data_IF_676982452754
#
_entry.id   IF_676982452754
#
_cell.length_a   1.000
_cell.length_b   1.000
_cell.length_c   1.000
_cell.angle_alpha   90.00
_cell.angle_beta   90.00
_cell.angle_gamma   90.00
#
_symmetry.space_group_name_H-M   'P 1'
#
loop_
_entity.id
_entity.type
_entity.pdbx_description
1 polymer ?
#
# COMPACT_ATOMS: atom_id res chain seq x y z
N UNK A 1 18.32 13.70 -12.90
CA UNK A 1 18.24 11.96 -12.31
C UNK A 1 19.32 11.97 -12.07
N UNK A 2 19.77 12.14 -10.13
CA UNK A 2 20.96 11.59 -9.85
C UNK A 2 21.39 10.22 -9.81
N UNK A 3 22.68 9.53 -11.14
CA UNK A 3 22.65 8.66 -11.30
C UNK A 3 23.25 7.84 -9.86
N UNK A 4 22.64 6.53 -9.29
CA UNK A 4 23.45 6.37 -8.29
C UNK A 4 24.03 4.88 -8.11
N UNK A 5 25.59 4.17 -7.83
CA UNK A 5 26.50 3.70 -8.55
C UNK A 5 26.52 3.26 -7.31
N UNK A 6 26.12 1.56 -7.15
CA UNK A 6 26.16 0.54 -5.67
C UNK A 6 27.54 -0.26 -6.09
N UNK A 7 28.50 -0.59 -5.37
CA UNK A 7 29.63 -1.24 -5.32
C UNK A 7 29.05 -2.62 -4.64
N UNK A 8 29.66 -3.79 -4.75
CA UNK A 8 29.55 -5.02 -4.02
C UNK A 8 27.80 -5.42 -3.67
N UNK A 9 27.33 -5.14 -5.06
CA UNK A 9 25.95 -5.74 -4.70
C UNK A 9 25.47 -6.38 -6.85
N UNK A 10 25.21 -7.59 -6.84
CA UNK A 10 24.88 -8.31 -7.84
C UNK A 10 23.77 -8.20 -7.96
N UNK A 11 23.06 -7.23 -9.89
CA UNK A 11 21.85 -7.14 -10.17
C UNK A 11 20.92 -8.51 -9.94
N UNK A 12 21.31 -9.72 -9.92
CA UNK A 12 19.98 -10.76 -9.16
C UNK A 12 19.61 -10.75 -7.99
N UNK A 13 20.12 -9.78 -6.96
CA UNK A 13 19.96 -9.13 -5.65
C UNK A 13 18.66 -8.32 -5.61
N UNK A 14 18.73 -7.07 -6.84
CA UNK A 14 18.20 -5.96 -7.12
C UNK A 14 16.51 -6.48 -7.80
N UNK A 15 15.49 -6.19 -7.64
CA UNK A 15 14.26 -6.57 -8.83
C UNK A 15 13.23 -4.42 -8.96
N UNK A 16 12.71 -4.48 -9.58
CA UNK A 16 11.76 -3.34 -9.13
C UNK A 16 10.96 -3.29 -8.38
N UNK A 17 10.85 -2.01 -7.79
CA UNK A 17 10.02 -1.82 -7.04
C UNK A 17 10.83 -1.73 -5.34
N UNK A 18 12.47 -2.01 -5.71
CA UNK A 18 13.28 -1.71 -4.37
C UNK A 18 13.24 -0.53 -4.10
N UNK A 19 13.50 -0.15 -3.28
CA UNK A 19 13.44 1.28 -2.68
C UNK A 19 15.05 1.77 -2.02
N UNK A 20 15.77 2.44 -2.71
CA UNK A 20 17.13 3.11 -1.94
C UNK A 20 17.37 4.05 -0.89
N UNK A 21 17.71 4.22 0.02
CA UNK A 21 17.44 5.02 0.84
C UNK A 21 18.82 5.50 2.16
N UNK A 22 19.43 6.24 2.68
CA UNK A 22 20.66 6.61 3.14
C UNK A 22 20.10 5.59 4.64
N UNK A 23 21.05 4.25 4.69
CA UNK A 23 20.97 3.91 6.04
C UNK A 23 21.02 4.60 7.80
N UNK A 24 21.58 5.66 7.56
CA UNK A 24 22.39 6.30 8.67
C UNK A 24 21.27 7.40 8.98
N UNK A 25 20.77 7.82 8.12
CA UNK A 25 19.65 9.40 8.09
C UNK A 25 18.16 8.72 7.76
N UNK A 26 17.99 7.86 6.97
CA UNK A 26 16.46 7.54 7.21
C UNK A 26 16.47 5.68 6.38
N UNK A 27 16.79 4.83 7.51
CA UNK A 27 16.42 3.50 7.19
C UNK A 27 14.91 2.90 6.61
N UNK A 28 14.93 2.32 6.03
CA UNK A 28 13.69 2.01 5.48
C UNK A 28 13.05 0.78 5.79
N UNK A 29 12.35 0.71 6.76
CA UNK A 29 11.85 -0.36 6.75
C UNK A 29 10.84 -1.25 5.90
N UNK A 30 10.59 -2.49 5.70
CA UNK A 30 10.04 -3.61 5.62
C UNK A 30 8.80 -3.37 6.22
N UNK A 31 8.01 -3.53 5.00
CA UNK A 31 6.54 -3.42 5.92
C UNK A 31 5.59 -4.67 5.55
N UNK A 32 5.24 -5.48 5.89
CA UNK A 32 4.62 -6.74 5.78
C UNK A 32 2.83 -6.58 5.77
N UNK A 33 2.52 -5.45 6.48
CA UNK A 33 1.18 -4.82 6.50
C UNK A 33 1.25 -3.38 6.54
N UNK A 34 0.30 -2.84 5.98
CA UNK A 34 -0.47 -0.86 6.12
C UNK A 34 -1.63 -0.70 6.62
N UNK A 35 -1.58 0.57 7.15
CA UNK A 35 -2.98 1.07 7.66
C UNK A 35 -2.79 1.90 6.35
N UNK A 36 -3.97 1.88 5.55
CA UNK A 36 -4.08 3.00 4.17
C UNK A 36 -5.35 3.29 4.91
N UNK A 37 -5.81 4.97 4.23
CA UNK A 37 -6.82 5.32 3.59
C UNK A 37 -7.36 5.25 2.23
N UNK A 38 -8.25 4.47 1.82
CA UNK A 38 -8.50 4.14 0.33
C UNK A 38 -10.06 4.86 -0.01
N UNK A 39 -10.08 5.25 -1.03
CA UNK A 39 -11.22 6.06 -1.82
C UNK A 39 -11.70 5.39 -2.95
N UNK A 40 -13.03 4.47 -2.42
CA UNK A 40 -13.22 3.70 -3.60
C UNK A 40 -14.02 4.44 -4.94
N UNK A 41 -13.57 3.87 -6.31
CA UNK A 41 -14.13 4.60 -6.96
C UNK A 41 -14.95 3.57 -8.49
N UNK A 42 -15.91 3.47 -8.84
CA UNK A 42 -16.62 2.66 -9.69
C UNK A 42 -16.49 1.07 -9.52
N UNK A 43 -16.80 0.94 -8.84
CA UNK A 43 -16.40 -0.68 -8.39
C UNK A 43 -17.83 -1.44 -8.18
N UNK A 44 -17.83 -1.59 -8.68
CA UNK A 44 -19.27 -2.57 -8.83
C UNK A 44 -19.10 -4.08 -7.93
N UNK A 45 -18.41 -4.36 -7.33
CA UNK A 45 -18.11 -5.24 -6.34
C UNK A 45 -18.31 -5.05 -5.24
N UNK A 46 -18.58 -6.16 -4.25
CA UNK A 46 -18.48 -5.64 -2.79
C UNK A 46 -16.64 -5.89 -2.25
N UNK A 47 -16.24 -5.30 -1.88
CA UNK A 47 -14.84 -5.14 -0.68
C UNK A 47 -14.86 -5.78 0.45
N UNK A 48 -14.99 -6.60 0.90
CA UNK A 48 -14.82 -7.36 2.20
C UNK A 48 -12.89 -7.58 2.42
N UNK A 49 -12.89 -7.80 3.94
CA UNK A 49 -12.13 -8.90 4.65
C UNK A 49 -11.52 -9.75 4.01
N UNK A 50 -10.64 -9.97 3.11
CA UNK A 50 -9.68 -10.87 2.48
C UNK A 50 -9.71 -10.86 1.14
N UNK A 51 -10.70 -9.28 0.41
CA UNK A 51 -10.67 -9.29 -0.73
C UNK A 51 -8.80 -8.68 -1.68
N UNK A 52 -8.90 -9.46 -2.09
CA UNK A 52 -7.47 -9.01 -3.05
C UNK A 52 -7.11 -8.39 -4.67
N UNK A 53 -6.51 -7.57 -4.59
CA UNK A 53 -6.14 -6.92 -5.61
C UNK A 53 -4.78 -6.56 -5.99
N UNK A 54 -4.25 -5.84 -6.95
CA UNK A 54 -3.07 -5.02 -7.30
C UNK A 54 -2.64 -3.87 -6.91
N UNK A 55 -1.50 -3.52 -5.97
CA UNK A 55 -1.58 -2.34 -5.81
C UNK A 55 -0.60 -1.83 -6.64
N UNK A 56 -0.88 -0.60 -7.66
CA UNK A 56 0.68 -0.09 -7.83
C UNK A 56 1.11 1.14 -7.14
N UNK A 57 2.23 0.57 -6.58
CA UNK A 57 2.91 2.16 -5.77
C UNK A 57 4.07 2.71 -6.05
N UNK A 58 4.21 3.77 -6.90
CA UNK A 58 5.50 4.07 -7.41
C UNK A 58 6.01 3.18 -8.87
N UNK A 59 7.25 2.28 -8.59
CA UNK A 59 7.22 1.59 -9.38
C UNK A 59 7.09 -0.59 -9.22
N UNK A 60 6.62 -0.29 -7.74
CA UNK A 60 6.22 -1.59 -7.35
C UNK A 60 4.51 -1.87 -7.81
N UNK A 61 4.46 -3.21 -8.36
CA UNK A 61 3.38 -3.61 -8.77
C UNK A 61 2.98 -5.00 -8.08
N UNK A 62 2.54 -5.13 -6.78
CA UNK A 62 2.24 -6.16 -6.20
C UNK A 62 1.24 -6.71 -5.68
N UNK A 63 0.41 -7.21 -5.71
CA UNK A 63 -0.55 -8.38 -5.40
C UNK A 63 -0.91 -8.18 -3.42
N UNK A 64 -2.04 -7.30 -2.98
CA UNK A 64 -2.45 -7.50 -1.94
C UNK A 64 -3.33 -7.79 -1.44
N UNK A 65 -3.85 -7.90 -0.16
CA UNK A 65 -5.29 -8.09 0.52
C UNK A 65 -5.44 -7.12 1.24
N UNK A 66 -6.98 -6.89 1.40
CA UNK A 66 -7.73 -6.07 2.25
C UNK A 66 -7.31 -7.19 3.91
N UNK A 67 -7.00 -6.77 5.06
CA UNK A 67 -6.95 -7.35 6.43
C UNK A 67 -7.59 -7.53 7.10
N UNK A 68 -8.04 -6.30 7.39
CA UNK A 68 -9.18 -5.84 7.94
C UNK A 68 -9.69 -3.96 7.44
N UNK A 69 -11.11 -3.79 7.94
CA UNK A 69 -11.30 -2.23 7.42
C UNK A 69 -12.28 -2.04 8.74
N UNK A 70 -11.06 -1.10 9.61
CA UNK A 70 -11.44 -0.79 10.85
C UNK A 70 -12.20 0.35 11.30
N UNK A 71 -12.33 1.64 10.00
CA UNK A 71 -13.14 2.38 10.48
C UNK A 71 -13.62 2.40 8.88
N UNK A 72 -14.81 3.21 8.51
CA UNK A 72 -15.07 3.93 7.49
C UNK A 72 -15.40 5.19 7.28
N UNK A 73 -14.94 6.19 6.86
CA UNK A 73 -14.85 7.77 6.74
C UNK A 73 -15.50 8.34 5.54
N UNK A 74 -16.52 9.28 6.13
CA UNK A 74 -17.21 9.85 5.27
C UNK A 74 -16.12 10.96 4.23
N UNK A 75 -16.35 10.44 2.92
CA UNK A 75 -15.77 11.39 1.69
C UNK A 75 -15.30 13.06 1.97
N UNK A 76 -16.69 13.59 2.10
CA UNK A 76 -16.32 14.60 1.96
C UNK A 76 -16.11 15.51 2.80
N UNK A 77 -16.74 14.77 4.85
CA UNK A 77 -16.53 15.75 5.77
C UNK A 77 -15.27 14.76 6.76
N UNK A 78 -14.84 13.54 6.22
CA UNK A 78 -13.87 13.32 7.07
C UNK A 78 -14.05 12.80 8.18
N UNK A 79 -15.07 12.51 8.71
CA UNK A 79 -15.97 12.04 9.95
C UNK A 79 -15.99 10.72 9.73
N UNK A 80 -15.60 9.76 11.30
CA UNK A 80 -15.92 8.46 11.27
C UNK A 80 -17.36 8.24 11.32
N UNK A 81 -18.21 7.54 10.49
CA UNK A 81 -19.48 7.07 10.45
C UNK A 81 -19.32 5.44 10.53
N UNK A 82 -18.62 4.68 10.69
CA UNK A 82 -18.61 2.84 11.01
C UNK A 82 -17.74 2.33 11.78
N UNK A 83 -17.37 2.05 12.63
CA UNK A 83 -16.33 1.20 13.25
C UNK A 83 -16.61 0.00 12.86
N UNK A 84 -15.38 -0.76 12.91
CA UNK A 84 -14.91 -2.44 12.06
C UNK A 84 -15.80 -2.58 10.97
N UNK A 85 -16.53 -2.11 10.48
CA UNK A 85 -17.36 -2.84 9.21
C UNK A 85 -16.55 -4.03 8.43
N UNK A 86 -17.67 -4.87 8.32
CA UNK A 86 -17.50 -6.26 7.69
C UNK A 86 -17.07 -6.00 6.26
N UNK A 87 -17.70 -4.86 5.49
CA UNK A 87 -17.69 -4.77 4.17
C UNK A 87 -17.85 -2.89 3.19
N UNK A 88 -17.28 -2.75 2.37
CA UNK A 88 -17.50 -1.36 1.62
C UNK A 88 -18.07 -1.96 0.57
N UNK A 89 -19.12 -1.06 -0.13
CA UNK A 89 -19.62 -0.86 -1.37
C UNK A 89 -19.28 0.73 -1.97
N UNK A 90 -19.63 1.28 -3.45
CA UNK A 90 -19.47 1.73 -4.12
C UNK A 90 -20.71 2.71 -3.69
#
# INVERSE_FOLDING_TARGET
MSECMIADLSVKNIKKGFVCGDSKQDPLPEAESLLVKVIIIQHSGLIQNGYSQVLDCDTTHIAFKFIMIPIKIDRRTNKEYEQKSKSIKT
#
